data_IF_418580806194
#
_entry.id   IF_418580806194
#
_cell.length_a   1.000
_cell.length_b   1.000
_cell.length_c   1.000
_cell.angle_alpha   90.00
_cell.angle_beta   90.00
_cell.angle_gamma   90.00
#
_symmetry.space_group_name_H-M   'P 1'
#
loop_
_entity.id
_entity.type
_entity.pdbx_description
1 polymer ?
#
# COMPACT_ATOMS: atom_id res chain seq x y z
N UNK A 1 14.92 22.29 -4.07
CA UNK A 1 15.02 20.57 -3.41
C UNK A 1 15.59 19.51 -4.48
N UNK A 2 16.22 18.42 -4.22
CA UNK A 2 16.24 17.31 -5.40
C UNK A 2 15.49 15.88 -4.68
N UNK A 3 14.84 15.16 -5.13
CA UNK A 3 14.45 14.32 -4.64
C UNK A 3 14.67 13.00 -5.73
N UNK A 4 14.96 11.93 -5.34
CA UNK A 4 16.02 10.51 -5.86
C UNK A 4 14.14 9.66 -5.89
N UNK A 5 13.90 9.97 -7.38
CA UNK A 5 12.78 9.35 -8.07
C UNK A 5 12.94 7.52 -8.64
N UNK A 6 11.97 6.90 -7.93
CA UNK A 6 12.68 5.23 -8.40
C UNK A 6 12.10 4.60 -9.51
N UNK A 7 10.86 5.57 -10.41
CA UNK A 7 10.78 5.44 -11.45
C UNK A 7 11.39 6.17 -12.83
N UNK A 8 12.32 7.03 -12.52
CA UNK A 8 13.05 7.68 -13.01
C UNK A 8 14.39 6.73 -13.10
N UNK A 9 14.85 6.31 -11.72
CA UNK A 9 16.14 5.83 -11.07
C UNK A 9 17.01 7.29 -11.17
N UNK A 10 16.77 8.60 -11.22
CA UNK A 10 17.65 9.83 -10.91
C UNK A 10 17.36 10.11 -9.90
N UNK A 11 18.39 11.51 -9.26
CA UNK A 11 18.07 12.38 -8.64
C UNK A 11 17.62 13.49 -9.22
N UNK A 12 16.32 13.90 -9.08
CA UNK A 12 15.64 14.88 -9.60
C UNK A 12 15.64 15.96 -8.98
N UNK A 13 15.04 17.60 -9.70
CA UNK A 13 14.50 18.58 -8.70
C UNK A 13 13.32 18.54 -8.71
N UNK A 14 12.49 18.78 -7.40
CA UNK A 14 10.92 18.59 -7.01
C UNK A 14 10.91 19.60 -7.55
N UNK A 15 9.29 19.25 -8.22
CA UNK A 15 8.50 20.49 -8.75
C UNK A 15 7.45 19.91 -8.65
N UNK A 16 6.36 20.53 -7.32
CA UNK A 16 5.40 20.33 -7.17
C UNK A 16 4.06 20.57 -8.08
N UNK A 17 3.08 20.30 -8.51
CA UNK A 17 1.86 20.37 -9.27
C UNK A 17 1.28 21.04 -9.02
N UNK A 18 1.16 21.98 -7.86
CA UNK A 18 0.81 23.27 -7.21
C UNK A 18 1.97 23.87 -6.47
N UNK A 19 2.28 25.06 -6.83
CA UNK A 19 3.21 25.84 -6.34
C UNK A 19 2.98 25.91 -4.37
N UNK A 20 4.27 25.62 -3.85
CA UNK A 20 4.10 25.55 -2.04
C UNK A 20 2.96 24.72 -1.95
N UNK A 21 2.18 23.90 -2.36
CA UNK A 21 1.59 22.80 -2.19
C UNK A 21 2.46 21.15 -2.11
N UNK A 22 2.13 19.96 -1.72
CA UNK A 22 2.46 18.58 -1.79
C UNK A 22 1.59 17.96 -1.60
N UNK A 23 0.92 16.98 -2.56
CA UNK A 23 -0.46 15.93 -2.17
C UNK A 23 0.81 14.66 -2.10
N UNK A 24 0.89 13.92 -0.95
CA UNK A 24 2.11 12.90 -0.36
C UNK A 24 1.19 11.96 0.07
N UNK A 25 0.91 10.72 -0.68
CA UNK A 25 0.46 9.55 -0.24
C UNK A 25 1.41 8.52 0.02
N UNK A 26 1.58 7.86 1.19
CA UNK A 26 2.19 6.76 2.41
C UNK A 26 1.58 5.59 2.12
N UNK A 27 1.68 4.18 1.68
CA UNK A 27 0.93 3.17 2.17
C UNK A 27 1.19 2.70 3.36
N UNK A 28 -0.06 2.73 3.85
CA UNK A 28 0.02 2.44 5.18
C UNK A 28 0.39 0.74 5.92
N UNK A 29 -0.01 0.40 6.88
CA UNK A 29 0.16 -0.89 7.71
C UNK A 29 -1.04 -1.74 7.27
N UNK A 30 -0.74 -2.91 7.18
CA UNK A 30 -1.97 -3.60 7.72
C UNK A 30 -2.02 -3.87 9.04
N UNK A 31 -3.26 -3.72 9.70
CA UNK A 31 -3.43 -3.30 11.36
C UNK A 31 -4.00 -4.61 11.81
N UNK A 32 -3.22 -5.88 11.85
CA UNK A 32 -3.53 -7.09 12.17
C UNK A 32 -2.33 -7.34 13.95
N UNK A 33 -1.26 -6.62 13.87
CA UNK A 33 -0.38 -6.81 15.00
C UNK A 33 0.20 -5.66 14.99
N UNK A 34 1.19 -5.10 16.60
CA UNK A 34 2.02 -4.50 16.68
C UNK A 34 3.06 -4.15 15.76
N UNK A 35 3.37 -2.76 15.42
CA UNK A 35 3.93 -2.62 14.34
C UNK A 35 5.90 -3.04 14.73
N UNK A 36 6.54 -3.60 13.93
CA UNK A 36 7.88 -3.80 13.74
C UNK A 36 8.90 -3.13 13.41
N UNK A 37 10.08 -2.88 13.08
CA UNK A 37 11.10 -1.96 13.21
C UNK A 37 10.51 -1.52 11.63
N UNK A 38 10.84 -2.42 10.37
CA UNK A 38 10.52 -2.76 9.36
C UNK A 38 9.11 -1.68 9.11
N UNK A 39 7.94 -1.96 9.78
CA UNK A 39 7.16 -1.30 9.60
C UNK A 39 7.32 0.58 9.54
N UNK A 40 7.92 0.70 10.75
CA UNK A 40 8.12 2.05 11.40
C UNK A 40 9.33 2.90 10.58
N UNK A 41 9.90 1.99 9.84
CA UNK A 41 11.16 2.42 8.82
C UNK A 41 10.23 3.51 8.04
N UNK A 42 9.42 3.25 6.95
CA UNK A 42 9.06 4.13 6.10
C UNK A 42 8.02 5.27 6.55
N UNK A 43 7.16 4.89 8.54
CA UNK A 43 6.62 6.20 8.81
C UNK A 43 7.63 7.03 9.17
N UNK A 44 8.88 6.69 10.10
CA UNK A 44 9.96 7.86 10.58
C UNK A 44 10.30 8.36 8.63
N UNK A 45 10.92 7.58 7.90
CA UNK A 45 11.37 8.37 7.08
C UNK A 45 10.58 9.17 6.27
N UNK A 46 9.12 9.28 5.98
CA UNK A 46 8.49 9.85 5.08
C UNK A 46 8.25 10.90 6.29
N UNK A 47 8.07 10.86 7.23
CA UNK A 47 7.86 11.90 8.54
C UNK A 47 8.69 13.09 8.36
N UNK A 48 9.89 12.68 8.47
CA UNK A 48 11.31 13.15 8.19
C UNK A 48 10.97 14.32 6.37
N UNK A 49 10.74 13.48 5.35
CA UNK A 49 10.60 14.27 4.17
C UNK A 49 9.56 14.82 4.67
N UNK A 50 8.10 14.75 4.72
CA UNK A 50 7.34 16.18 5.38
C UNK A 50 8.15 17.36 5.75
N UNK A 51 8.44 16.81 7.03
CA UNK A 51 8.93 17.77 8.04
C UNK A 51 9.62 18.89 7.10
N UNK A 52 11.01 18.46 6.17
CA UNK A 52 11.75 18.74 5.40
C UNK A 52 11.04 19.79 4.57
N UNK A 53 9.89 19.30 3.82
CA UNK A 53 9.10 19.81 3.09
C UNK A 53 8.27 21.04 3.59
N UNK A 54 7.70 21.25 4.63
CA UNK A 54 7.16 22.00 5.36
C UNK A 54 8.48 23.10 6.11
N UNK A 55 9.14 22.75 6.44
CA UNK A 55 10.49 23.72 7.13
C UNK A 55 10.66 24.64 5.65
N UNK A 56 10.71 23.68 4.36
CA UNK A 56 10.88 24.77 3.28
C UNK A 56 9.75 25.44 2.83
N UNK A 57 8.49 25.87 3.78
CA UNK A 57 7.47 26.51 3.26
C UNK A 57 6.31 25.53 2.68
N UNK A 58 6.12 24.26 2.38
CA UNK A 58 5.03 23.79 1.39
C UNK A 58 4.32 23.92 2.17
N UNK A 59 3.22 23.64 2.02
CA UNK A 59 2.18 22.93 3.02
C UNK A 59 2.02 21.55 1.98
N UNK A 60 1.90 20.98 3.31
CA UNK A 60 1.99 19.46 2.91
C UNK A 60 0.44 18.64 3.45
N UNK A 61 0.00 18.30 1.79
CA UNK A 61 -1.32 17.14 2.49
C UNK A 61 -0.33 15.76 2.42
N UNK A 62 -0.34 15.25 3.72
CA UNK A 62 0.33 13.77 3.77
C UNK A 62 -1.12 12.70 4.05
N UNK A 63 -1.52 11.69 3.49
CA UNK A 63 -2.04 10.83 3.21
C UNK A 63 -1.48 9.34 3.86
N UNK A 64 -2.31 9.10 4.88
CA UNK A 64 -1.01 7.23 4.80
C UNK A 64 -2.58 6.41 5.35
N UNK A 65 -2.80 5.38 4.68
CA UNK A 65 -3.92 4.38 4.93
C UNK A 65 -3.52 3.79 6.45
N UNK A 66 -4.95 2.58 6.98
CA UNK A 66 -4.61 1.67 7.42
C UNK A 66 -5.70 0.91 6.43
N UNK A 67 -5.28 -0.47 6.37
CA UNK A 67 -5.44 -1.45 5.70
C UNK A 67 -6.08 -2.27 6.95
N UNK A 68 -7.45 -2.48 7.02
CA UNK A 68 -8.39 -2.91 8.10
C UNK A 68 -9.04 -3.87 7.77
N UNK A 69 -9.30 -4.23 6.56
CA UNK A 69 -9.78 -5.36 6.05
C UNK A 69 -8.55 -6.65 5.34
N UNK A 70 -8.12 -7.38 6.02
CA UNK A 70 -6.63 -8.49 5.03
C UNK A 70 -6.87 -10.00 5.48
N UNK A 71 -6.55 -10.88 4.88
CA UNK A 71 -6.60 -12.04 5.18
C UNK A 71 -6.33 -12.18 6.46
N UNK A 72 -4.54 -11.60 6.73
CA UNK A 72 -3.74 -11.80 7.83
C UNK A 72 -4.75 -11.49 9.14
N UNK A 73 -5.37 -10.50 9.22
CA UNK A 73 -6.45 -9.71 10.17
C UNK A 73 -8.04 -10.64 10.52
N UNK A 74 -8.03 -11.59 9.60
CA UNK A 74 -9.39 -12.64 9.56
C UNK A 74 -9.02 -13.71 9.95
N UNK A 75 -7.26 -13.82 9.50
CA UNK A 75 -6.56 -14.99 10.39
C UNK A 75 -6.71 -14.99 11.75
N UNK A 76 -5.78 -13.63 12.44
CA UNK A 76 -6.07 -13.19 13.42
C UNK A 76 -7.23 -13.34 14.54
N UNK A 77 -8.52 -13.01 13.96
CA UNK A 77 -9.89 -12.89 14.30
C UNK A 77 -10.36 -14.11 14.55
N UNK A 78 -10.13 -14.76 14.08
CA UNK A 78 -10.34 -16.56 13.92
C UNK A 78 -9.56 -16.85 15.11
N UNK A 79 -8.50 -17.02 14.99
CA UNK A 79 -7.85 -17.28 16.36
C UNK A 79 -7.79 -17.00 17.73
N UNK A 80 -8.51 -15.84 18.08
CA UNK A 80 -8.72 -15.43 18.74
C UNK A 80 -10.43 -15.21 19.33
N UNK A 81 -11.13 -15.80 18.22
CA UNK A 81 -12.55 -15.83 18.46
C UNK A 81 -13.62 -14.01 18.61
N UNK A 82 -12.69 -13.51 17.94
CA UNK A 82 -13.17 -11.93 17.68
C UNK A 82 -13.83 -11.13 16.63
N UNK A 83 -14.05 -10.49 16.42
CA UNK A 83 -14.34 -9.90 15.06
C UNK A 83 -13.08 -9.26 14.34
N UNK A 84 -13.03 -9.39 12.88
CA UNK A 84 -12.14 -8.38 12.35
C UNK A 84 -11.87 -6.98 12.45
N UNK A 85 -12.96 -6.18 12.92
CA UNK A 85 -12.97 -4.95 13.27
C UNK A 85 -12.63 -4.80 14.60
N UNK A 86 -12.64 -5.67 15.48
CA UNK A 86 -12.28 -5.77 16.99
C UNK A 86 -10.72 -6.08 16.83
N UNK A 87 -9.93 -6.46 16.12
CA UNK A 87 -8.77 -7.05 15.63
C UNK A 87 -7.94 -5.92 15.17
N UNK A 88 -8.86 -4.85 13.91
CA UNK A 88 -8.55 -4.13 13.10
C UNK A 88 -8.31 -2.68 14.04
N UNK A 89 -9.05 -2.51 15.26
CA UNK A 89 -9.66 -0.85 15.62
C UNK A 89 -8.44 -1.63 17.01
N UNK A 90 -8.64 -2.27 17.28
CA UNK A 90 -7.23 -2.40 18.57
C UNK A 90 -5.71 -1.97 18.16
N UNK A 91 -5.23 -2.61 17.15
CA UNK A 91 -4.06 -2.18 16.17
C UNK A 91 -4.06 -1.41 15.40
N UNK A 92 -4.78 -0.44 15.14
CA UNK A 92 -4.86 1.22 14.63
C UNK A 92 -4.37 1.86 15.75
N UNK A 93 -5.87 1.24 17.01
CA UNK A 93 -4.97 2.34 18.54
C UNK A 93 -3.49 1.86 18.87
N UNK A 94 -3.52 0.95 19.35
CA UNK A 94 -1.64 0.43 19.43
C UNK A 94 -0.99 1.07 17.93
N UNK A 95 -0.84 0.85 17.08
CA UNK A 95 -0.06 1.76 15.78
C UNK A 95 0.03 3.26 15.88
N UNK A 96 -1.74 3.55 16.05
CA UNK A 96 -1.02 5.33 17.06
C UNK A 96 -0.35 5.73 17.75
N UNK A 97 -0.32 4.85 18.82
CA UNK A 97 0.48 5.04 19.84
C UNK A 97 2.06 4.70 19.83
N UNK A 98 2.51 3.59 18.75
CA UNK A 98 3.43 3.63 18.43
C UNK A 98 4.21 4.33 17.99
N UNK A 99 3.44 4.85 16.57
CA UNK A 99 4.06 6.33 16.25
C UNK A 99 4.21 7.23 16.50
N UNK A 100 3.45 8.27 18.01
CA UNK A 100 3.56 9.01 18.02
C UNK A 100 4.60 8.78 19.48
N UNK A 101 4.91 7.89 20.13
CA UNK A 101 6.17 7.55 20.91
C UNK A 101 7.55 7.66 20.18
N UNK A 102 7.35 7.24 18.95
CA UNK A 102 8.50 7.74 17.47
C UNK A 102 8.43 9.04 17.05
N UNK A 103 7.48 9.69 17.48
CA UNK A 103 8.14 11.32 17.07
C UNK A 103 7.12 11.66 15.82
N UNK A 104 6.59 10.50 15.22
CA UNK A 104 6.01 10.63 13.83
C UNK A 104 4.52 11.63 14.13
N UNK A 105 4.26 12.50 12.95
CA UNK A 105 3.56 13.22 13.10
C UNK A 105 2.06 12.44 12.59
N UNK A 106 1.41 12.86 13.12
CA UNK A 106 -0.45 11.91 12.70
C UNK A 106 -0.10 12.62 11.06
N UNK A 107 -0.69 11.61 10.48
CA UNK A 107 -0.95 12.44 8.64
C UNK A 107 -2.05 13.07 8.79
N UNK A 108 -2.13 13.99 8.06
CA UNK A 108 -3.71 14.97 7.73
C UNK A 108 -4.66 13.95 7.35
N UNK A 109 -4.76 13.09 7.13
CA UNK A 109 -6.10 11.82 7.13
C UNK A 109 -5.46 10.42 7.29
N UNK A 110 -6.01 9.66 7.85
CA UNK A 110 -5.74 7.65 8.01
C UNK A 110 -7.23 7.21 7.30
N UNK A 111 -7.20 7.07 6.26
CA UNK A 111 -8.79 6.44 5.47
C UNK A 111 -8.12 4.97 6.17
N UNK A 112 -9.42 4.06 5.85
CA UNK A 112 -9.07 3.34 6.18
C UNK A 112 -10.16 2.35 5.39
N UNK A 113 -9.84 1.49 4.57
CA UNK A 113 -9.82 0.34 3.65
C UNK A 113 -11.48 0.01 3.76
N UNK A 114 -12.04 0.04 4.57
CA UNK A 114 -13.45 -0.70 5.63
C UNK A 114 -14.35 -0.03 5.00
N UNK A 115 -14.09 1.97 4.87
CA UNK A 115 -14.89 3.00 4.94
C UNK A 115 -14.58 3.37 3.22
N UNK A 116 -13.87 2.85 2.43
CA UNK A 116 -13.83 3.35 1.12
C UNK A 116 -14.35 2.36 -0.06
N UNK A 117 -14.94 1.24 0.29
CA UNK A 117 -15.65 -0.12 -0.73
C UNK A 117 -16.69 0.69 -1.71
N UNK A 118 -17.41 1.47 -1.36
CA UNK A 118 -18.48 1.90 -2.77
C UNK A 118 -17.22 2.73 -3.59
N UNK A 119 -16.00 3.70 -3.06
CA UNK A 119 -15.40 4.12 -4.59
C UNK A 119 -14.34 3.02 -5.05
N UNK A 120 -13.99 2.11 -4.12
CA UNK A 120 -13.51 0.78 -4.88
C UNK A 120 -14.40 0.00 -5.87
N UNK A 121 -15.36 -0.47 -5.59
CA UNK A 121 -16.78 -1.17 -6.48
C UNK A 121 -16.88 0.27 -7.64
N UNK A 122 -17.01 1.58 -7.94
CA UNK A 122 -16.83 2.34 -8.75
C UNK A 122 -15.78 2.47 -9.61
N UNK A 123 -14.31 2.72 -8.63
CA UNK A 123 -13.25 2.11 -9.68
C UNK A 123 -12.96 1.39 -10.71
N UNK A 124 -13.31 0.35 -10.06
CA UNK A 124 -13.22 -1.72 -10.29
C UNK A 124 -14.61 -1.70 -11.83
N UNK A 125 -15.68 -1.29 -11.31
CA UNK A 125 -16.95 -1.11 -12.45
C UNK A 125 -16.41 0.20 -13.60
N UNK A 126 -15.83 1.27 -13.47
CA UNK A 126 -15.17 1.98 -14.53
C UNK A 126 -13.67 1.22 -15.11
N UNK A 127 -13.01 0.55 -14.45
CA UNK A 127 -11.94 -0.10 -15.28
C UNK A 127 -12.77 -1.30 -15.99
N UNK A 128 -13.84 -2.30 -15.76
CA UNK A 128 -14.29 -3.07 -16.67
C UNK A 128 -15.34 -2.42 -17.69
N UNK A 129 -15.65 -1.34 -17.63
CA UNK A 129 -16.39 -0.50 -19.01
C UNK A 129 -15.49 0.03 -19.73
N UNK A 130 -14.35 0.09 -19.38
CA UNK A 130 -13.00 0.43 -20.29
C UNK A 130 -12.25 -0.71 -20.86
N UNK A 131 -12.61 -1.80 -20.28
CA UNK A 131 -12.16 -2.85 -20.97
C UNK A 131 -10.81 -3.22 -20.13
N UNK A 132 -10.13 -3.13 -19.16
CA UNK A 132 -9.21 -3.61 -18.01
C UNK A 132 -9.35 -4.38 -16.85
N UNK A 133 -10.63 -4.46 -16.80
CA UNK A 133 -11.12 -5.98 -16.14
C UNK A 133 -12.07 -6.53 -16.39
N UNK A 134 -11.83 -7.61 -16.01
CA UNK A 134 -13.29 -8.51 -16.08
C UNK A 134 -13.81 -9.74 -15.04
N UNK A 135 -14.80 -10.03 -15.27
CA UNK A 135 -15.47 -10.61 -13.94
C UNK A 135 -15.41 -12.20 -14.56
N UNK A 136 -15.25 -13.07 -13.41
CA UNK A 136 -14.99 -14.62 -13.59
C UNK A 136 -15.47 -15.12 -12.36
N UNK A 137 -16.63 -15.71 -12.47
CA UNK A 137 -16.85 -16.29 -11.44
C UNK A 137 -17.13 -15.95 -9.83
N UNK A 138 -17.22 -14.67 -9.99
CA UNK A 138 -18.07 -13.42 -8.68
C UNK A 138 -16.41 -12.82 -8.56
N UNK A 139 -15.20 -13.12 -8.74
CA UNK A 139 -13.92 -12.44 -9.13
C UNK A 139 -13.74 -11.79 -9.93
N UNK A 140 -13.29 -10.40 -9.70
CA UNK A 140 -12.53 -9.70 -10.62
C UNK A 140 -11.13 -9.78 -10.58
N UNK A 141 -11.14 -9.43 -12.00
CA UNK A 141 -9.30 -9.43 -12.60
C UNK A 141 -9.08 -7.95 -13.02
N UNK A 142 -7.98 -7.28 -12.92
CA UNK A 142 -7.21 -6.60 -13.83
C UNK A 142 -6.20 -7.33 -14.60
N UNK A 143 -6.77 -7.01 -16.31
CA UNK A 143 -6.44 -7.68 -17.13
C UNK A 143 -4.63 -6.70 -17.52
N UNK A 144 -3.62 -7.24 -16.77
CA UNK A 144 -1.87 -6.85 -16.53
C UNK A 144 -1.52 -6.47 -18.06
N UNK A 145 -1.54 -7.24 -18.67
CA UNK A 145 -1.14 -6.83 -20.62
C UNK A 145 -1.96 -5.74 -21.02
N UNK A 146 -2.83 -5.58 -20.51
CA UNK A 146 -4.11 -4.73 -21.58
C UNK A 146 -3.08 -3.00 -21.25
N UNK A 147 -2.70 -3.10 -19.84
CA UNK A 147 -2.37 -1.99 -19.42
C UNK A 147 -0.63 -1.68 -19.82
N UNK A 148 -0.04 -1.14 -21.42
CA UNK A 148 0.90 -1.34 -21.68
C UNK A 148 2.47 -0.87 -21.34
N UNK A 149 2.07 0.28 -20.34
CA UNK A 149 2.96 0.75 -19.80
C UNK A 149 3.41 -0.02 -18.36
N UNK A 150 2.69 -1.87 -18.18
CA UNK A 150 2.80 -2.46 -17.04
C UNK A 150 4.30 -2.92 -16.67
N UNK A 151 4.85 -2.31 -15.20
CA UNK A 151 6.51 -2.63 -15.50
C UNK A 151 7.10 -1.53 -15.40
N UNK A 152 6.93 -0.10 -15.97
CA UNK A 152 7.41 1.35 -15.90
C UNK A 152 8.03 1.53 -14.66
N UNK A 153 7.82 1.16 -13.01
CA UNK A 153 8.16 1.52 -11.83
C UNK A 153 9.23 0.53 -11.45
N UNK A 154 8.63 -0.87 -11.79
CA UNK A 154 10.00 -1.72 -10.88
C UNK A 154 11.03 -2.16 -11.82
N UNK A 155 11.17 -1.57 -12.95
CA UNK A 155 11.16 -1.93 -14.46
C UNK A 155 11.36 -3.62 -14.41
N UNK A 156 10.49 -4.44 -14.70
CA UNK A 156 10.52 -5.70 -14.56
C UNK A 156 9.65 -5.81 -15.87
N UNK A 157 10.43 -6.77 -16.91
CA UNK A 157 9.87 -7.32 -18.31
C UNK A 157 8.55 -8.25 -17.86
N UNK A 158 6.97 -8.10 -18.50
CA UNK A 158 6.35 -9.14 -18.23
C UNK A 158 6.61 -10.43 -18.76
N UNK A 159 7.45 -10.58 -19.82
CA UNK A 159 7.78 -12.01 -20.41
C UNK A 159 8.49 -12.60 -19.25
N UNK A 160 9.64 -12.02 -18.90
CA UNK A 160 10.65 -12.67 -17.43
C UNK A 160 9.61 -12.69 -16.06
N UNK A 161 8.63 -12.26 -16.34
CA UNK A 161 7.78 -12.34 -14.97
C UNK A 161 7.00 -13.64 -14.74
N UNK A 162 6.66 -14.33 -16.03
CA UNK A 162 6.11 -15.51 -16.32
C UNK A 162 7.32 -16.92 -16.24
N UNK A 163 7.90 -16.31 -16.71
CA UNK A 163 9.34 -17.23 -16.70
C UNK A 163 9.72 -17.80 -15.21
N UNK A 164 9.43 -16.44 -14.25
CA UNK A 164 10.50 -16.85 -13.36
C UNK A 164 9.57 -17.10 -11.98
N UNK A 165 8.54 -17.08 -11.64
CA UNK A 165 7.79 -16.59 -10.64
C UNK A 165 6.58 -17.81 -10.64
N UNK A 166 6.62 -18.82 -10.11
CA UNK A 166 5.79 -20.03 -9.96
C UNK A 166 4.97 -19.49 -8.29
N UNK A 167 5.72 -18.84 -7.35
CA UNK A 167 4.83 -18.28 -6.66
C UNK A 167 3.88 -16.94 -7.00
N UNK A 168 3.58 -16.59 -8.38
CA UNK A 168 2.23 -15.38 -8.91
C UNK A 168 1.40 -16.79 -8.96
N UNK A 169 1.39 -17.71 -8.89
CA UNK A 169 0.23 -19.02 -9.60
C UNK A 169 -0.53 -19.23 -8.39
N UNK A 170 -0.97 -18.07 -7.19
CA UNK A 170 -1.74 -18.13 -6.10
C UNK A 170 -3.09 -18.38 -6.53
N UNK A 171 -3.85 -19.29 -5.87
CA UNK A 171 -5.35 -19.38 -6.32
C UNK A 171 -6.26 -19.06 -7.24
N UNK A 172 -6.52 -20.15 -8.00
CA UNK A 172 -7.19 -19.31 -9.52
C UNK A 172 -6.54 -19.11 -10.17
N UNK A 173 -5.62 -19.67 -10.60
CA UNK A 173 -4.64 -19.49 -11.92
C UNK A 173 -5.42 -20.36 -13.09
N UNK A 174 -6.54 -20.99 -12.75
CA UNK A 174 -6.89 -21.84 -14.08
C UNK A 174 -8.37 -20.93 -14.46
N UNK A 175 -8.93 -19.67 -13.36
CA UNK A 175 -9.76 -19.01 -13.67
C UNK A 175 -9.62 -17.26 -14.25
N UNK A 176 -8.22 -17.11 -14.49
CA UNK A 176 -7.79 -15.87 -15.58
C UNK A 176 -7.36 -16.10 -16.93
N UNK A 177 -7.57 -14.73 -16.99
CA UNK A 177 -7.36 -14.58 -18.86
C UNK A 177 -6.01 -14.69 -19.00
N UNK A 178 -5.11 -14.57 -18.22
CA UNK A 178 -3.54 -14.35 -18.07
C UNK A 178 -3.13 -14.55 -16.51
N UNK A 179 -1.73 -15.49 -16.21
CA UNK A 179 -1.05 -15.78 -15.14
C UNK A 179 -1.16 -14.31 -14.38
N UNK A 180 -0.44 -13.37 -15.38
CA UNK A 180 -0.19 -11.79 -14.52
C UNK A 180 -1.39 -10.82 -13.83
N UNK A 181 -2.72 -11.79 -14.61
CA UNK A 181 -4.07 -11.13 -13.88
C UNK A 181 -3.57 -10.92 -12.43
N UNK A 182 -4.31 -9.74 -11.52
CA UNK A 182 -4.44 -9.52 -10.31
C UNK A 182 -5.90 -9.15 -10.31
N UNK A 183 -5.96 -9.16 -8.42
CA UNK A 183 -7.29 -9.54 -8.28
C UNK A 183 -7.70 -8.19 -7.51
N UNK A 184 -8.71 -7.22 -8.21
CA UNK A 184 -9.57 -6.36 -7.91
C UNK A 184 -10.72 -6.56 -6.67
N UNK A 185 -11.56 -7.94 -6.80
CA UNK A 185 -12.51 -8.03 -5.94
C UNK A 185 -12.69 -9.39 -6.00
N UNK A 186 -12.59 -10.32 -4.19
CA UNK A 186 -12.73 -11.63 -4.92
C UNK A 186 -14.07 -11.77 -3.50
N UNK A 187 -15.09 -13.26 -4.44
CA UNK A 187 -15.78 -13.62 -3.52
C UNK A 187 -15.58 -13.74 -1.73
N UNK A 188 -16.92 -13.65 -1.30
CA UNK A 188 -16.65 -13.86 0.05
C UNK A 188 -16.27 -15.01 0.72
N UNK A 189 -15.81 -15.90 1.56
CA UNK A 189 -15.94 -17.31 2.38
C UNK A 189 -16.19 -17.32 3.40
N UNK A 190 -16.81 -18.61 4.18
CA UNK A 190 -17.37 -18.53 5.16
C UNK A 190 -16.60 -17.73 6.25
N UNK A 191 -17.41 -16.74 7.35
CA UNK A 191 -16.78 -16.48 8.04
C UNK A 191 -15.95 -15.35 7.72
N UNK A 192 -15.69 -14.66 6.49
CA UNK A 192 -15.22 -13.84 6.22
C UNK A 192 -16.18 -12.08 6.41
N UNK A 193 -15.48 -11.25 6.73
CA UNK A 193 -15.92 -9.64 6.43
C UNK A 193 -16.80 -9.55 4.93
N UNK A 194 -17.81 -8.85 4.25
CA UNK A 194 -18.36 -8.79 3.28
C UNK A 194 -19.15 -7.86 3.13
N UNK A 195 -18.70 -7.52 1.77
CA UNK A 195 -19.61 -6.21 1.51
C UNK A 195 -20.45 -6.65 0.05
N UNK A 196 -21.38 -5.94 -0.11
CA UNK A 196 -22.46 -6.19 -1.61
C UNK A 196 -21.63 -5.64 -2.69
N UNK A 197 -21.65 -5.98 -4.03
CA UNK A 197 -20.84 -5.97 -5.27
C UNK A 197 -21.95 -5.95 -6.29
N UNK A 198 -21.63 -5.54 -7.41
CA UNK A 198 -22.41 -6.27 -8.52
C UNK A 198 -21.92 -7.01 -8.94
N UNK A 199 -20.84 -7.86 -8.84
CA UNK A 199 -20.32 -9.49 -9.18
C UNK A 199 -20.46 -10.29 -8.02
N UNK A 200 -20.12 -10.72 -7.10
CA UNK A 200 -20.56 -11.02 -5.47
C UNK A 200 -20.56 -10.56 -4.30
N UNK A 201 -21.15 -11.12 -3.51
CA UNK A 201 -21.04 -10.68 -2.06
C UNK A 201 -19.57 -10.89 -1.35
N UNK A 202 -18.50 -9.93 -0.91
CA UNK A 202 -16.85 -10.34 -1.45
C UNK A 202 -16.51 -8.88 -0.62
N UNK A 203 -14.93 -8.85 -0.62
CA UNK A 203 -14.32 -8.17 -0.30
C UNK A 203 -13.09 -7.12 -1.48
N UNK A 204 -12.36 -6.26 -1.48
CA UNK A 204 -11.31 -5.63 -2.26
C UNK A 204 -10.05 -6.48 -2.64
N UNK A 205 -9.51 -6.80 -3.44
CA UNK A 205 -8.16 -6.82 -3.48
C UNK A 205 -7.09 -6.26 -2.89
N UNK A 206 -6.09 -6.57 -2.12
CA UNK A 206 -5.07 -5.55 -1.53
C UNK A 206 -4.64 -3.83 -2.32
N UNK A 207 -4.91 -4.02 -3.78
CA UNK A 207 -3.79 -3.08 -4.48
C UNK A 207 -4.60 -1.91 -4.88
N UNK A 208 -6.15 -1.96 -4.70
CA UNK A 208 -7.20 -1.28 -5.23
C UNK A 208 -7.53 0.06 -4.13
N UNK A 209 -7.27 -0.45 -2.73
CA UNK A 209 -7.52 0.33 -1.95
C UNK A 209 -6.41 1.53 -1.81
N UNK A 210 -5.46 1.61 -2.25
CA UNK A 210 -4.58 2.84 -2.55
C UNK A 210 -4.72 3.34 -3.43
N UNK A 211 -5.38 2.97 -4.31
CA UNK A 211 -5.46 3.65 -5.69
C UNK A 211 -6.44 4.74 -5.42
N UNK A 212 -7.99 4.05 -4.80
CA UNK A 212 -9.15 4.96 -4.51
C UNK A 212 -8.90 5.92 -3.07
N UNK A 213 -8.22 5.54 -2.37
CA UNK A 213 -7.70 6.33 -0.95
C UNK A 213 -7.03 7.35 -1.59
N UNK A 214 -6.11 7.19 -2.12
CA UNK A 214 -5.00 7.92 -2.96
C UNK A 214 -6.21 9.17 -3.92
N UNK A 215 -7.13 8.38 -4.81
CA UNK A 215 -7.72 9.59 -5.96
C UNK A 215 -8.80 10.58 -4.78
N UNK A 216 -9.06 9.95 -3.65
CA UNK A 216 -10.34 10.57 -2.75
C UNK A 216 -9.83 11.55 -1.91
N UNK A 217 -8.76 11.75 -1.46
CA UNK A 217 -8.19 12.69 -0.36
C UNK A 217 -7.14 13.24 -1.47
N UNK A 218 -6.66 13.13 -2.41
CA UNK A 218 -5.47 13.85 -3.07
C UNK A 218 -5.80 14.08 -4.61
N UNK A 219 -6.56 13.55 -5.31
CA UNK A 219 -6.99 14.03 -6.37
C UNK A 219 -6.49 12.66 -7.68
N UNK A 220 -6.81 12.98 -8.90
CA UNK A 220 -6.01 11.84 -9.77
C UNK A 220 -5.03 11.95 -9.94
N UNK A 221 -4.08 12.95 -9.70
CA UNK A 221 -2.90 13.00 -9.55
C UNK A 221 -1.95 13.85 -8.55
N UNK A 222 -0.81 13.10 -8.01
CA UNK A 222 0.13 13.28 -6.78
C UNK A 222 1.26 13.42 -6.88
N UNK A 223 1.76 14.29 -6.21
CA UNK A 223 2.93 14.60 -6.39
C UNK A 223 3.88 13.83 -5.85
N UNK A 224 3.91 13.21 -4.61
CA UNK A 224 4.70 11.77 -4.12
C UNK A 224 3.71 10.39 -3.86
N UNK A 225 4.60 9.16 -4.43
CA UNK A 225 3.70 8.36 -4.11
C UNK A 225 5.10 7.44 -3.31
N UNK A 226 4.84 6.93 -2.25
CA UNK A 226 5.98 6.29 -1.12
C UNK A 226 5.43 5.18 -0.44
N UNK A 227 6.26 4.29 -0.20
CA UNK A 227 6.36 3.60 0.64
C UNK A 227 7.67 2.66 1.19
N UNK A 228 8.34 1.28 1.37
CA UNK A 228 9.01 0.49 1.33
C UNK A 228 8.87 -0.38 0.23
N UNK A 229 10.45 -0.58 0.24
CA UNK A 229 10.83 -1.03 -1.34
C UNK A 229 10.03 -2.57 -1.72
N UNK A 230 9.89 -2.76 -0.44
CA UNK A 230 8.86 -4.27 -1.01
C UNK A 230 7.64 -4.10 -1.77
N UNK A 231 7.19 -2.76 -1.70
CA UNK A 231 6.12 -2.31 -2.43
C UNK A 231 6.50 -1.94 -4.05
N UNK A 232 7.23 -1.26 -3.90
CA UNK A 232 7.50 -1.28 -6.00
C UNK A 232 6.92 -2.63 -6.37
N UNK A 233 7.10 -3.39 -6.24
CA UNK A 233 6.45 -5.17 -6.94
C UNK A 233 6.01 -5.72 -6.31
N UNK A 234 4.86 -6.31 -5.98
CA UNK A 234 4.06 -6.09 -7.14
C UNK A 234 2.63 -4.64 -6.97
N UNK A 235 2.58 -4.25 -5.65
CA UNK A 235 1.66 -3.51 -4.97
C UNK A 235 1.49 -1.78 -5.41
N UNK A 236 2.38 -1.38 -6.02
CA UNK A 236 2.81 0.18 -6.35
C UNK A 236 2.82 0.12 -7.82
N UNK A 237 3.29 -0.88 -8.37
CA UNK A 237 2.82 -1.22 -9.82
C UNK A 237 1.70 -1.25 -10.15
N UNK A 238 0.91 -2.49 -9.68
CA UNK A 238 -0.65 -2.73 -9.78
C UNK A 238 -1.65 -1.05 -9.48
N UNK A 239 -1.24 -0.51 -8.47
CA UNK A 239 -2.13 0.96 -8.26
C UNK A 239 -1.75 1.79 -8.77
N UNK A 240 -0.39 2.38 -9.83
CA UNK A 240 -0.38 2.22 -10.72
C UNK A 240 -0.90 2.04 -12.47
N UNK A 241 -0.91 0.71 -12.65
CA UNK A 241 -2.17 0.03 -13.77
C UNK A 241 -3.60 0.95 -13.55
N UNK A 242 -4.00 0.23 -12.44
CA UNK A 242 -5.53 0.59 -11.66
C UNK A 242 -5.79 1.94 -11.67
N UNK A 243 -4.90 3.37 -11.31
CA UNK A 243 -5.03 4.28 -11.24
C UNK A 243 -5.19 5.27 -12.77
N UNK A 244 -4.11 4.65 -13.43
CA UNK A 244 -3.39 5.44 -14.67
C UNK A 244 -4.66 4.77 -16.17
N UNK A 245 -5.32 4.09 -15.81
CA UNK A 245 -6.35 2.99 -16.88
C UNK A 245 -7.47 3.63 -16.03
N UNK A 246 -7.77 3.99 -14.83
CA UNK A 246 -9.40 4.46 -14.57
C UNK A 246 -9.08 5.96 -14.74
N UNK A 247 -7.93 7.11 -14.73
CA UNK A 247 -7.86 8.33 -14.66
C UNK A 247 -7.86 8.92 -16.24
N UNK A 248 -6.62 8.26 -17.04
CA UNK A 248 -6.05 8.73 -17.78
C UNK A 248 -5.02 9.67 -17.84
N UNK A 249 -4.09 9.63 -16.64
CA UNK A 249 -3.59 10.62 -16.35
C UNK A 249 -2.04 9.46 -15.68
N UNK A 250 -1.15 10.17 -15.31
CA UNK A 250 0.09 9.77 -14.35
C UNK A 250 -0.66 10.30 -13.41
N UNK A 251 -0.15 8.83 -12.63
CA UNK A 251 -1.36 8.80 -11.02
C UNK A 251 0.07 9.75 -10.15
N UNK A 252 1.29 9.44 -9.97
CA UNK A 252 2.31 9.90 -9.49
C UNK A 252 3.47 10.41 -9.96
N UNK A 253 3.94 11.39 -9.65
CA UNK A 253 5.47 12.60 -10.51
C UNK A 253 6.19 11.58 -9.62
N UNK A 254 6.72 11.72 -8.64
CA UNK A 254 7.77 10.68 -7.99
C UNK A 254 7.04 10.01 -6.83
N UNK A 255 8.06 8.52 -7.30
CA UNK A 255 7.78 7.69 -6.70
C UNK A 255 9.09 7.82 -5.30
N UNK A 256 9.05 7.45 -4.16
CA UNK A 256 10.38 7.24 -3.03
C UNK A 256 9.86 6.06 -2.01
N UNK A 257 10.78 5.94 -1.90
CA UNK A 257 11.04 4.18 -1.19
C UNK A 257 11.91 4.47 -0.30
N UNK A 258 11.65 3.58 0.72
CA UNK A 258 13.35 3.22 1.73
C UNK A 258 13.46 1.68 1.66
N UNK A 259 14.98 1.99 1.49
CA UNK A 259 15.51 0.13 1.49
C UNK A 259 15.06 -0.30 2.91
N UNK A 260 15.23 -1.88 2.57
CA UNK A 260 14.49 -2.88 3.64
C UNK A 260 16.05 -2.22 5.25
N UNK A 261 15.47 -3.47 5.96
CA UNK A 261 16.37 -3.28 6.99
C UNK A 261 16.80 -4.99 7.11
N UNK A 262 18.21 -4.28 7.11
CA UNK A 262 18.85 -5.70 7.35
C UNK A 262 19.32 -5.90 8.51
N UNK A 263 19.63 -7.23 9.29
CA UNK A 263 19.95 -7.46 10.37
C UNK A 263 21.20 -8.86 9.90
N UNK A 264 21.94 -8.78 10.56
CA UNK A 264 22.92 -9.34 10.36
C UNK A 264 23.82 -10.20 8.87
N UNK A 265 22.90 -9.16 7.76
CA UNK A 265 23.27 -8.98 6.50
C UNK A 265 22.14 -10.20 5.92
N UNK A 266 20.77 -10.44 6.90
CA UNK A 266 20.30 -11.67 6.33
C UNK A 266 18.43 -10.62 6.58
N UNK A 267 17.55 -10.83 5.16
CA UNK A 267 16.41 -10.42 5.47
C UNK A 267 15.47 -10.60 6.64
N UNK A 268 14.58 -10.02 7.43
CA UNK A 268 13.90 -10.26 8.43
C UNK A 268 13.25 -11.25 8.20
N UNK A 269 12.85 -11.91 9.56
CA UNK A 269 11.70 -12.98 9.35
C UNK A 269 11.46 -13.48 11.06
N UNK A 270 10.14 -13.90 11.34
CA UNK A 270 9.53 -14.21 12.74
C UNK A 270 10.24 -15.31 12.75
N UNK A 271 10.15 -16.14 11.77
CA UNK A 271 11.05 -17.76 12.41
C UNK A 271 12.58 -18.23 12.04
N UNK A 272 13.06 -16.73 12.39
CA UNK A 272 14.95 -16.65 12.12
C UNK A 272 14.87 -15.60 13.79
N UNK A 273 14.09 -15.21 13.88
CA UNK A 273 13.96 -14.83 15.76
C UNK A 273 14.33 -13.14 15.63
N UNK A 274 14.75 -12.44 13.97
CA UNK A 274 15.32 -11.46 14.20
C UNK A 274 13.56 -10.21 13.78
N UNK A 275 13.11 -10.58 14.56
CA UNK A 275 11.88 -9.83 14.20
C UNK A 275 11.66 -9.14 15.66
N UNK A 276 11.95 -8.32 15.64
CA UNK A 276 11.88 -6.72 16.67
C UNK A 276 10.54 -6.02 16.80
N UNK A 277 9.62 -6.49 17.62
CA UNK A 277 8.41 -4.63 17.81
C UNK A 277 9.09 -3.55 17.79
N UNK A 278 8.62 -2.48 17.90
CA UNK A 278 8.93 -0.91 18.35
C UNK A 278 9.03 -0.95 19.67
N UNK A 279 8.12 -2.10 20.21
CA UNK A 279 8.05 -1.61 21.96
C UNK A 279 9.01 -2.42 22.90
N UNK A 280 9.53 -3.86 22.35
CA UNK A 280 10.66 -4.29 22.55
C UNK A 280 11.80 -3.70 22.45
N UNK A 281 11.90 -2.99 21.56
CA UNK A 281 13.30 -1.99 21.40
C UNK A 281 12.90 -0.97 22.51
N UNK A 282 11.70 -0.47 22.84
CA UNK A 282 11.28 0.95 23.79
C UNK A 282 11.67 0.62 24.95
N UNK A 283 11.80 -0.52 25.18
CA UNK A 283 12.19 -1.15 26.32
C UNK A 283 13.27 -0.92 26.97
N UNK A 284 14.09 -1.14 25.88
CA UNK A 284 16.14 -1.28 26.12
C UNK A 284 16.53 -0.17 25.64
N UNK A 285 16.18 0.48 25.00
CA UNK A 285 16.63 2.02 24.41
C UNK A 285 15.27 3.16 24.06
N UNK A 286 15.74 4.52 24.08
CA UNK A 286 14.76 5.81 23.54
C UNK A 286 14.47 5.41 22.19
N UNK A 287 12.69 5.35 21.98
CA UNK A 287 12.78 5.51 20.89
C UNK A 287 13.04 6.87 19.61
N UNK A 288 13.70 7.77 20.47
CA UNK A 288 14.55 9.12 19.55
C UNK A 288 15.63 8.29 18.97
N UNK A 289 16.60 7.46 20.07
CA UNK A 289 17.77 6.49 19.23
C UNK A 289 16.84 5.81 17.96
N UNK A 290 16.11 5.16 18.04
CA UNK A 290 16.04 4.20 17.18
C UNK A 290 14.98 5.16 15.87
N UNK A 291 14.42 6.04 15.96
CA UNK A 291 13.87 7.38 14.84
C UNK A 291 15.32 7.88 14.31
N UNK A 292 16.45 8.34 15.15
CA UNK A 292 17.59 8.75 14.37
C UNK A 292 18.47 7.79 13.77
N UNK A 293 18.38 6.52 14.63
CA UNK A 293 19.05 5.21 13.47
C UNK A 293 18.31 5.11 12.66
N UNK A 294 16.91 4.84 11.79
CA UNK A 294 16.16 4.91 10.84
C UNK A 294 16.48 5.83 9.33
#
# INVERSE_FOLDING_TARGET
MKVYNTLTKKKEAFIPLEEGKVRMYVCGPTVYNYIHIGNARPMIVFDTVRRYMEYKGMKVNYVSNFTDVDDKIIKKANEEGVSSEEIANRYIKECKKDMADLNVKPATVHPLATQEIDGMIAMISDLIEKGYAYEKNGTVYFRTRRFKEYGKLSHKNLDDLQSGNRSLLVSGADEKEDPLDFVLWKPKKEGEPFWKSPWSDGRPGWHIECSVMSKKYLGDQIDIHAGGEDLIFPHHENEIAQSEAANGKEFAHYWMHNGFLNIDNKKKSKSLGNYFNVREIGEKYDLQVLRFFM
#
